data_IF_917437620215
#
_entry.id   IF_917437620215
#
_cell.length_a   1.000
_cell.length_b   1.000
_cell.length_c   1.000
_cell.angle_alpha   90.00
_cell.angle_beta   90.00
_cell.angle_gamma   90.00
#
_symmetry.space_group_name_H-M   'P 1'
#
loop_
_entity.id
_entity.type
_entity.pdbx_description
1 polymer ?
#
# COMPACT_ATOMS: atom_id res chain seq x y z
N UNK A 1 31.56 -0.03 -20.88
CA UNK A 1 31.26 -0.14 -19.71
C UNK A 1 31.83 -1.39 -19.21
N UNK A 2 32.03 -1.14 -17.74
CA UNK A 2 32.81 -2.08 -16.77
C UNK A 2 31.43 -2.94 -16.38
N UNK A 3 32.17 -4.37 -16.71
CA UNK A 3 31.16 -5.34 -16.45
C UNK A 3 31.04 -5.92 -15.14
N UNK A 4 30.49 -6.81 -14.60
CA UNK A 4 30.46 -7.74 -13.49
C UNK A 4 31.93 -8.36 -13.26
N UNK A 5 32.77 -8.96 -14.46
CA UNK A 5 33.98 -9.38 -14.88
C UNK A 5 34.87 -9.27 -13.95
N UNK A 6 35.08 -7.75 -13.62
CA UNK A 6 35.91 -6.59 -13.28
C UNK A 6 35.70 -6.68 -11.67
N UNK A 7 34.53 -7.30 -10.79
CA UNK A 7 34.34 -7.27 -9.39
C UNK A 7 34.70 -8.54 -8.89
N UNK A 8 36.19 -8.35 -7.90
CA UNK A 8 36.33 -9.43 -7.49
C UNK A 8 35.56 -9.86 -6.03
N UNK A 9 34.62 -10.66 -6.03
CA UNK A 9 34.01 -11.58 -4.64
C UNK A 9 34.77 -11.44 -3.68
N UNK A 10 34.34 -10.45 -2.44
CA UNK A 10 34.79 -10.38 -1.16
C UNK A 10 33.94 -11.08 0.00
N UNK A 11 34.16 -11.98 0.65
CA UNK A 11 33.63 -12.65 1.76
C UNK A 11 33.21 -11.37 2.95
N UNK A 12 32.41 -10.80 3.51
CA UNK A 12 32.03 -10.42 4.70
C UNK A 12 33.40 -10.15 5.63
N UNK A 13 34.36 -9.61 5.48
CA UNK A 13 34.86 -9.84 6.91
C UNK A 13 34.56 -8.46 8.11
N UNK A 14 33.82 -9.01 9.01
CA UNK A 14 33.11 -8.68 10.01
C UNK A 14 33.45 -8.92 11.50
N UNK A 15 34.31 -8.22 11.51
CA UNK A 15 34.71 -8.32 13.80
C UNK A 15 33.70 -9.01 14.74
N UNK A 16 32.45 -8.41 14.46
CA UNK A 16 30.87 -8.51 15.43
C UNK A 16 30.28 -9.09 14.56
N UNK A 17 29.73 -10.29 14.68
CA UNK A 17 28.30 -10.42 14.24
C UNK A 17 27.18 -9.58 15.14
N UNK A 18 26.43 -8.80 14.89
CA UNK A 18 25.55 -8.40 15.69
C UNK A 18 24.18 -9.24 15.21
N UNK A 19 23.92 -9.36 16.85
CA UNK A 19 22.41 -10.32 16.49
C UNK A 19 21.03 -9.84 15.44
N UNK A 20 20.92 -10.24 14.63
CA UNK A 20 19.58 -10.26 13.80
C UNK A 20 18.37 -10.34 14.43
N UNK A 21 17.48 -9.92 13.99
CA UNK A 21 15.71 -10.09 13.96
C UNK A 21 15.06 -8.37 13.97
N UNK A 22 13.71 -9.08 14.39
CA UNK A 22 12.53 -8.21 13.94
C UNK A 22 12.55 -6.83 14.93
N UNK A 23 12.24 -5.77 14.69
CA UNK A 23 12.15 -4.87 15.47
C UNK A 23 10.90 -4.89 16.41
N UNK A 24 10.19 -3.67 17.21
CA UNK A 24 9.31 -3.33 17.39
C UNK A 24 7.98 -3.20 16.16
N UNK A 25 7.98 -2.64 15.64
CA UNK A 25 6.83 -2.20 14.84
C UNK A 25 7.09 -3.79 13.50
N UNK A 26 7.98 -4.35 13.18
CA UNK A 26 7.79 -5.43 12.32
C UNK A 26 7.28 -6.38 13.08
N UNK A 27 7.30 -6.70 14.58
CA UNK A 27 6.70 -7.94 15.30
C UNK A 27 5.19 -7.40 15.81
N UNK A 28 5.07 -6.55 15.25
CA UNK A 28 3.36 -5.39 15.59
C UNK A 28 2.95 -6.10 13.80
N UNK A 29 3.38 -5.68 13.10
CA UNK A 29 3.13 -5.55 11.47
C UNK A 29 2.79 -7.24 11.65
N UNK A 30 3.54 -8.42 11.81
CA UNK A 30 3.54 -9.14 11.96
C UNK A 30 2.32 -10.10 12.28
N UNK A 31 1.97 -9.73 13.92
CA UNK A 31 1.01 -9.96 14.32
C UNK A 31 -0.38 -9.89 13.47
N UNK A 32 -0.36 -8.40 13.58
CA UNK A 32 -1.81 -8.30 12.55
C UNK A 32 -1.68 -8.75 11.53
N UNK A 33 -1.01 -9.39 10.09
CA UNK A 33 -1.05 -10.15 9.55
C UNK A 33 -1.19 -11.32 9.94
N UNK A 34 -0.88 -12.09 10.59
CA UNK A 34 -1.44 -13.10 11.23
C UNK A 34 -2.76 -13.07 11.23
N UNK A 35 -2.78 -12.64 12.82
CA UNK A 35 -4.58 -11.80 12.94
C UNK A 35 -5.56 -12.00 11.62
N UNK A 36 -5.34 -11.23 10.78
CA UNK A 36 -6.21 -11.32 9.28
C UNK A 36 -6.02 -12.47 8.81
N UNK A 37 -4.62 -13.08 8.31
CA UNK A 37 -4.71 -14.49 7.49
C UNK A 37 -6.01 -15.61 8.37
N UNK A 38 -5.58 -15.88 9.48
CA UNK A 38 -6.26 -16.32 10.41
C UNK A 38 -7.74 -16.46 10.52
N UNK A 39 -8.16 -15.34 10.40
CA UNK A 39 -9.52 -14.63 9.92
C UNK A 39 -9.93 -15.22 7.99
N UNK A 40 -9.29 -15.31 7.10
CA UNK A 40 -9.58 -16.01 6.06
C UNK A 40 -8.89 -14.74 5.07
N UNK A 41 -8.55 -13.42 5.77
CA UNK A 41 -8.39 -12.37 4.83
C UNK A 41 -6.84 -12.68 4.02
N UNK A 42 -6.68 -12.37 2.47
CA UNK A 42 -5.44 -12.54 2.11
C UNK A 42 -5.17 -11.20 2.14
N UNK A 43 -3.71 -11.27 2.03
CA UNK A 43 -2.70 -9.66 1.61
C UNK A 43 -2.69 -9.47 0.31
N UNK A 44 -3.25 -7.98 0.12
CA UNK A 44 -3.08 -7.51 -0.78
C UNK A 44 -1.85 -6.45 -1.35
N UNK A 45 -1.10 -6.69 -2.51
CA UNK A 45 -0.29 -5.37 -2.32
C UNK A 45 -0.32 -4.58 -3.35
N UNK A 46 -0.94 -3.19 -3.23
CA UNK A 46 -0.65 -2.40 -4.27
C UNK A 46 0.52 -1.11 -5.20
N UNK A 47 0.26 -0.92 -6.08
CA UNK A 47 1.17 0.85 -6.59
C UNK A 47 0.82 1.94 -5.52
N UNK A 48 1.92 2.59 -5.11
CA UNK A 48 1.68 3.72 -4.35
C UNK A 48 1.10 4.70 -5.39
N UNK A 49 0.36 4.59 -6.33
CA UNK A 49 0.24 5.33 -7.11
C UNK A 49 -1.22 5.45 -7.34
N UNK A 50 -2.06 6.23 -7.85
CA UNK A 50 -3.64 6.18 -8.17
C UNK A 50 -3.80 7.26 -9.37
N UNK A 51 -4.69 7.20 -9.93
CA UNK A 51 -5.26 7.94 -10.95
C UNK A 51 -6.04 9.10 -10.12
N UNK A 52 -6.23 10.08 -10.73
CA UNK A 52 -7.15 11.52 -10.17
C UNK A 52 -8.73 11.14 -10.57
N UNK A 53 -8.75 10.26 -11.11
CA UNK A 53 -10.16 9.90 -11.57
C UNK A 53 -10.84 8.69 -10.29
N UNK A 54 -10.05 7.93 -9.36
CA UNK A 54 -10.03 7.51 -8.12
C UNK A 54 -10.22 7.73 -7.07
N UNK A 55 -10.18 9.27 -7.07
CA UNK A 55 -10.45 10.09 -6.08
C UNK A 55 -12.14 10.60 -6.05
N UNK A 56 -12.59 10.37 -7.01
CA UNK A 56 -14.25 10.72 -7.48
C UNK A 56 -15.10 9.13 -7.41
N UNK A 57 -14.58 8.25 -7.12
CA UNK A 57 -14.83 6.84 -7.38
C UNK A 57 -15.28 7.02 -5.99
N UNK A 58 -14.64 7.39 -4.56
CA UNK A 58 -14.80 7.44 -3.19
C UNK A 58 -16.12 8.49 -3.03
N UNK A 59 -16.46 9.42 -3.60
CA UNK A 59 -17.22 10.46 -3.64
C UNK A 59 -16.83 11.18 -2.46
N UNK A 60 -15.85 11.28 -2.47
CA UNK A 60 -15.10 13.05 -1.34
C UNK A 60 -15.73 14.40 -1.72
N UNK A 61 -15.52 14.75 -1.10
CA UNK A 61 -16.09 16.36 -1.19
C UNK A 61 -14.83 16.97 -1.84
N UNK A 62 -15.05 18.19 -2.63
CA UNK A 62 -14.42 18.78 -3.65
C UNK A 62 -12.77 19.13 -2.45
N UNK A 63 -13.08 19.69 -1.09
CA UNK A 63 -12.24 19.94 -0.09
C UNK A 63 -11.77 18.90 0.73
N UNK A 64 -12.28 17.71 0.49
CA UNK A 64 -11.44 16.33 1.16
C UNK A 64 -10.02 16.75 1.38
N UNK A 65 -9.37 16.51 2.56
CA UNK A 65 -7.63 16.17 2.26
C UNK A 65 -7.53 14.72 1.54
N UNK A 66 -8.10 14.20 0.95
CA UNK A 66 -7.50 13.35 0.24
C UNK A 66 -7.47 13.32 -0.75
N UNK A 67 -7.87 14.67 -1.54
CA UNK A 67 -8.36 15.10 -2.80
C UNK A 67 -6.70 15.64 -2.85
N UNK A 68 -6.06 15.96 -1.60
CA UNK A 68 -4.32 17.04 -2.03
C UNK A 68 -3.71 16.11 -1.79
N UNK A 69 -3.20 15.75 -3.48
CA UNK A 69 -2.27 14.51 -3.82
C UNK A 69 -1.27 14.91 -4.65
N UNK A 70 0.05 14.75 -4.12
CA UNK A 70 1.04 14.25 -4.81
C UNK A 70 1.11 14.10 -6.28
N UNK A 71 1.45 15.15 -7.41
CA UNK A 71 1.36 14.74 -9.23
C UNK A 71 2.77 14.34 -9.00
N UNK A 72 3.13 13.45 -9.62
CA UNK A 72 4.35 12.90 -10.24
C UNK A 72 4.85 13.40 -11.25
N UNK A 73 6.51 14.11 -11.41
CA UNK A 73 6.96 14.53 -12.69
C UNK A 73 6.78 13.84 -13.75
N UNK A 74 7.37 12.27 -13.62
CA UNK A 74 7.06 11.10 -14.29
C UNK A 74 6.82 10.11 -14.04
N UNK A 75 5.36 9.86 -14.19
CA UNK A 75 4.69 8.93 -13.90
C UNK A 75 4.46 8.05 -15.26
N UNK A 76 4.52 6.38 -14.63
CA UNK A 76 4.59 5.52 -15.41
C UNK A 76 3.30 5.40 -16.42
N UNK A 77 2.16 5.67 -16.22
CA UNK A 77 1.21 6.63 -17.18
C UNK A 77 0.09 7.45 -16.31
N UNK A 78 -0.08 8.47 -16.99
CA UNK A 78 -1.41 9.41 -16.68
C UNK A 78 -2.20 8.55 -15.67
N UNK A 79 -2.60 7.04 -16.06
CA UNK A 79 -3.77 6.36 -14.79
C UNK A 79 -3.04 6.45 -13.63
N UNK A 80 -1.18 6.85 -13.27
CA UNK A 80 -0.53 6.18 -12.25
C UNK A 80 0.22 7.53 -11.53
N UNK A 81 -0.53 8.67 -11.74
CA UNK A 81 0.22 9.99 -11.95
C UNK A 81 0.06 10.70 -10.45
N UNK A 82 -0.43 10.67 -9.48
CA UNK A 82 -0.77 10.80 -7.93
C UNK A 82 -0.10 10.03 -7.10
N UNK A 83 0.75 10.61 -5.98
CA UNK A 83 1.08 9.64 -5.01
C UNK A 83 -0.19 9.16 -4.33
N UNK A 84 -0.82 8.33 -3.30
CA UNK A 84 -1.94 7.99 -2.99
C UNK A 84 -2.18 8.53 -1.55
N UNK A 85 -3.33 9.26 -1.12
CA UNK A 85 -3.43 9.64 -0.16
C UNK A 85 -4.23 8.83 0.83
N UNK A 86 -4.62 7.80 0.28
CA UNK A 86 -5.38 6.99 0.37
C UNK A 86 -5.24 5.07 0.20
N UNK A 87 -5.78 4.36 0.66
CA UNK A 87 -5.56 2.75 0.36
C UNK A 87 -6.81 2.67 -0.33
N UNK A 88 -8.11 3.22 -0.25
CA UNK A 88 -9.47 2.59 -0.86
C UNK A 88 -9.53 2.37 -2.12
N UNK A 89 -9.28 3.47 -2.76
CA UNK A 89 -9.45 3.33 -4.38
C UNK A 89 -8.80 2.07 -5.07
N UNK A 90 -7.39 1.43 -4.54
CA UNK A 90 -7.23 0.52 -5.02
C UNK A 90 -7.69 -0.96 -4.39
N UNK A 91 -8.06 -0.99 -3.42
CA UNK A 91 -8.77 -1.73 -2.65
C UNK A 91 -9.99 -2.32 -3.42
N UNK A 92 -10.81 -1.07 -3.44
CA UNK A 92 -12.20 -1.18 -4.65
C UNK A 92 -11.75 -2.02 -5.81
N UNK A 93 -11.21 -1.20 -6.73
CA UNK A 93 -10.80 -2.29 -7.90
C UNK A 93 -10.08 -3.79 -7.74
N UNK A 94 -9.57 -3.64 -6.85
CA UNK A 94 -9.29 -5.18 -6.63
C UNK A 94 -9.83 -6.49 -6.46
N UNK A 95 -11.32 -5.51 -5.03
CA UNK A 95 -12.69 -6.56 -4.95
C UNK A 95 -13.16 -6.01 -6.24
N UNK A 96 -13.74 -5.18 -7.35
CA UNK A 96 -14.55 -5.19 -8.26
C UNK A 96 -13.70 -6.22 -9.46
N UNK A 97 -12.30 -6.72 -9.40
CA UNK A 97 -11.56 -7.45 -10.17
C UNK A 97 -12.31 -8.92 -10.05
N UNK A 98 -12.01 -8.92 -8.40
CA UNK A 98 -12.09 -10.45 -8.20
C UNK A 98 -13.78 -11.03 -8.34
N UNK A 99 -14.70 -10.04 -8.43
CA UNK A 99 -15.86 -10.58 -8.46
C UNK A 99 -16.02 -10.20 -9.52
N UNK A 100 -15.26 -9.60 -10.60
CA UNK A 100 -15.80 -9.75 -12.24
C UNK A 100 -14.99 -11.28 -12.76
N UNK A 101 -14.10 -11.81 -11.92
CA UNK A 101 -13.38 -12.90 -12.51
C UNK A 101 -14.32 -14.27 -11.43
N UNK A 102 -15.58 -13.59 -10.94
CA UNK A 102 -16.39 -15.27 -10.06
C UNK A 102 -16.32 -14.84 -8.90
N UNK A 103 -15.15 -14.35 -8.09
CA UNK A 103 -15.17 -14.52 -7.09
C UNK A 103 -16.20 -13.84 -6.00
N UNK A 104 -17.19 -14.32 -6.23
CA UNK A 104 -18.39 -13.79 -5.39
C UNK A 104 -18.31 -13.74 -3.71
N UNK A 105 -17.46 -13.85 -3.18
CA UNK A 105 -17.32 -13.48 -1.60
C UNK A 105 -15.51 -13.53 -1.20
N UNK A 106 -14.94 -12.74 -0.15
CA UNK A 106 -13.89 -12.63 0.01
C UNK A 106 -13.49 -11.19 1.45
N UNK A 107 -12.59 -11.62 1.22
CA UNK A 107 -11.79 -10.92 2.54
C UNK A 107 -10.23 -10.50 1.75
N UNK A 108 -9.81 -9.12 1.88
CA UNK A 108 -8.43 -8.68 1.27
C UNK A 108 -8.08 -7.71 2.64
N UNK A 109 -6.95 -7.59 2.82
CA UNK A 109 -5.96 -6.11 3.14
C UNK A 109 -4.51 -5.79 3.06
N UNK A 110 -4.59 -5.06 3.03
CA UNK A 110 -3.29 -4.58 2.90
C UNK A 110 -2.59 -3.39 3.76
N UNK A 111 -1.70 -3.98 4.25
CA UNK A 111 -0.87 -2.72 4.95
C UNK A 111 0.12 -1.90 4.26
N UNK A 112 0.07 -0.52 4.09
CA UNK A 112 0.83 0.05 3.05
C UNK A 112 0.44 1.92 3.45
N UNK A 113 1.80 2.31 2.99
CA UNK A 113 2.06 3.88 3.12
C UNK A 113 1.10 4.69 2.79
N UNK A 114 0.38 5.70 2.81
CA UNK A 114 -0.39 6.82 2.30
C UNK A 114 0.63 8.22 2.70
N UNK A 115 0.70 8.83 1.46
CA UNK A 115 1.75 10.29 1.17
C UNK A 115 0.63 10.89 1.54
N UNK A 116 0.85 12.06 2.54
CA UNK A 116 0.27 13.18 2.85
C UNK A 116 0.78 14.61 2.79
N UNK A 117 0.79 15.58 1.82
CA UNK A 117 1.52 16.44 1.43
C UNK A 117 1.17 17.63 2.80
N UNK A 118 1.99 18.12 3.37
CA UNK A 118 1.62 19.20 3.92
C UNK A 118 1.56 20.56 3.21
N UNK A 119 2.36 20.87 2.35
CA UNK A 119 2.14 21.81 1.14
C UNK A 119 1.90 21.47 -0.12
N UNK A 120 1.09 22.56 -0.91
CA UNK A 120 1.43 22.19 -2.41
C UNK A 120 1.99 23.37 -3.39
N UNK A 121 2.83 23.38 -3.92
CA UNK A 121 3.60 22.34 -4.27
C UNK A 121 4.74 22.15 -3.01
N UNK A 122 5.67 21.14 -3.05
CA UNK A 122 5.99 20.52 -2.02
C UNK A 122 7.54 21.25 -1.78
N UNK A 123 7.50 21.61 -0.29
CA UNK A 123 8.60 22.49 0.03
C UNK A 123 9.22 21.14 1.18
N UNK A 124 8.97 20.15 1.74
CA UNK A 124 9.43 19.06 2.36
C UNK A 124 8.87 18.30 1.73
N UNK A 125 9.32 17.20 2.96
CA UNK A 125 8.55 15.64 2.37
C UNK A 125 7.32 15.17 3.08
N UNK A 126 6.18 14.58 2.26
CA UNK A 126 5.17 14.67 2.71
C UNK A 126 5.18 13.49 4.01
N UNK A 127 4.12 13.84 5.29
CA UNK A 127 4.04 12.87 5.92
C UNK A 127 3.75 11.41 5.58
N UNK A 128 4.27 10.34 5.47
CA UNK A 128 4.35 8.88 5.00
C UNK A 128 3.60 8.17 6.60
N UNK A 129 2.16 7.90 6.77
CA UNK A 129 1.54 7.09 7.31
C UNK A 129 1.25 5.90 6.76
N UNK A 130 1.71 4.85 7.49
CA UNK A 130 1.52 3.18 7.40
C UNK A 130 0.40 3.43 7.92
N UNK A 131 -1.33 2.41 7.30
CA UNK A 131 -1.96 2.28 7.26
C UNK A 131 -2.62 1.31 6.76
N UNK A 132 -3.58 0.56 7.74
CA UNK A 132 -4.19 -0.44 7.13
C UNK A 132 -5.96 -0.09 6.15
N UNK A 133 -5.50 -1.11 5.44
CA UNK A 133 -7.33 -0.95 4.78
C UNK A 133 -7.81 -2.88 4.92
N UNK A 134 -8.94 -2.18 4.94
CA UNK A 134 -9.60 -4.00 4.41
C UNK A 134 -10.77 -3.91 3.93
N UNK A 135 -10.64 -4.84 2.76
CA UNK A 135 -12.25 -4.80 2.00
C UNK A 135 -12.74 -6.14 2.31
N UNK A 136 -13.91 -6.42 1.95
CA UNK A 136 -14.93 -7.58 2.39
C UNK A 136 -16.15 -7.27 1.60
N UNK A 137 -15.97 -8.30 0.84
CA UNK A 137 -17.30 -8.30 0.06
C UNK A 137 -18.32 -9.73 0.56
N UNK A 138 -19.44 -10.06 -0.34
CA UNK A 138 -20.26 -11.39 0.07
C UNK A 138 -21.83 -11.07 0.76
N UNK A 139 -22.56 -11.75 1.05
CA UNK A 139 -23.98 -11.88 1.09
C UNK A 139 -24.18 -11.51 2.36
N UNK A 140 -23.29 -12.33 3.03
CA UNK A 140 -23.66 -12.32 4.72
C UNK A 140 -22.50 -11.40 5.36
N UNK A 141 -20.83 -11.14 4.40
CA UNK A 141 -20.00 -10.22 5.26
C UNK A 141 -20.23 -9.04 5.57
N UNK A 142 -19.71 -8.48 6.79
CA UNK A 142 -19.95 -7.36 7.35
C UNK A 142 -18.76 -7.24 8.18
N UNK A 143 -18.42 -6.02 8.80
CA UNK A 143 -17.09 -5.38 10.04
C UNK A 143 -17.58 -6.35 11.20
N UNK A 144 -18.81 -6.38 10.94
CA UNK A 144 -19.06 -7.17 12.85
C UNK A 144 -18.89 -8.71 12.68
N UNK A 145 -18.42 -9.55 11.65
CA UNK A 145 -18.29 -10.94 11.14
C UNK A 145 -16.84 -11.47 11.07
N UNK A 146 -15.72 -10.18 11.23
CA UNK A 146 -14.89 -10.34 11.15
C UNK A 146 -14.10 -10.87 12.51
#
# INVERSE_FOLDING_TARGET
MYGYDHVTPTFLKAAAVTSGGMNTKQKTELKIKRALCAQGAFEGVHYSFFSPSDLNLLGLPEDAPERHAIRLINPINEDLSLMRTTLAPQMIHAIARNQKNGCLEGRVYEIGNKFIPKDLPLTEYPDERETICIGIWGKEENFFTL
#
